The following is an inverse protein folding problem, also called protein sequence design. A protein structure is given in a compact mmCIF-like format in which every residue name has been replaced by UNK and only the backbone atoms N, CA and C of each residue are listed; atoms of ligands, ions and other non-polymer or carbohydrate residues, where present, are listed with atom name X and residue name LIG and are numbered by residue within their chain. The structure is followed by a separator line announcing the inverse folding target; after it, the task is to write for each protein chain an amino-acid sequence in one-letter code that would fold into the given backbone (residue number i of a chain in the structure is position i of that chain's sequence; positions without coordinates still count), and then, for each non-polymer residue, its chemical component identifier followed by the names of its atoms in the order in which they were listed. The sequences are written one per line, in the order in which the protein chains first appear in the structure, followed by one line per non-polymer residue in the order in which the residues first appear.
data_IF_290883124692
#
_entry.id   IF_290883124692
#
_cell.length_a   1.000
_cell.length_b   1.000
_cell.length_c   1.000
_cell.angle_alpha   90.00
_cell.angle_beta   90.00
_cell.angle_gamma   90.00
#
_symmetry.space_group_name_H-M   'P 1'
#
loop_
_entity.id
_entity.type
_entity.pdbx_description
1 polymer ?
#
# COMPACT_ATOMS: atom_id res chain seq x y z
N UNK A 1 20.55 26.93 10.23
CA UNK A 1 19.93 25.65 9.98
C UNK A 1 19.36 24.67 9.82
N UNK A 2 17.89 24.98 10.10
CA UNK A 2 16.88 24.48 9.38
C UNK A 2 16.92 24.40 7.76
N UNK A 3 16.91 25.29 7.79
CA UNK A 3 17.01 25.72 5.94
C UNK A 3 18.17 25.27 5.08
N UNK A 4 19.25 24.80 5.86
CA UNK A 4 20.48 24.49 5.17
C UNK A 4 20.05 22.97 4.81
N UNK A 5 19.27 22.44 6.21
CA UNK A 5 19.13 20.92 6.03
C UNK A 5 18.07 20.99 4.88
N UNK A 6 16.82 21.25 5.31
CA UNK A 6 15.96 21.13 4.19
C UNK A 6 16.83 21.53 2.28
N UNK A 7 17.56 22.22 2.26
CA UNK A 7 17.92 22.65 0.97
C UNK A 7 18.89 21.51 0.73
N UNK A 8 19.74 20.83 1.44
CA UNK A 8 20.70 19.65 1.00
C UNK A 8 19.60 18.25 0.79
N UNK A 9 18.50 18.22 1.62
CA UNK A 9 17.36 17.50 1.23
C UNK A 9 17.04 17.47 -0.01
N UNK A 10 16.98 18.38 -0.46
CA UNK A 10 16.28 18.93 -1.91
C UNK A 10 17.30 18.95 -2.94
N UNK A 11 18.48 18.83 -2.96
CA UNK A 11 19.35 18.49 -4.03
C UNK A 11 19.65 16.56 -4.15
N UNK A 12 18.89 16.68 -5.50
CA UNK A 12 18.78 15.08 -6.10
C UNK A 12 20.32 14.91 -6.69
N UNK A 13 20.74 15.32 -6.60
CA UNK A 13 22.44 14.71 -7.60
C UNK A 13 23.31 14.22 -6.10
N UNK A 14 23.10 14.18 -4.90
CA UNK A 14 23.68 13.91 -3.52
C UNK A 14 22.95 12.59 -3.12
N UNK A 15 22.03 12.10 -3.08
CA UNK A 15 21.02 11.57 -3.21
C UNK A 15 21.28 9.76 -3.56
N UNK A 16 21.58 8.83 -3.35
CA UNK A 16 21.60 7.49 -3.65
C UNK A 16 20.60 6.54 -3.14
N UNK A 17 19.80 6.85 -2.74
CA UNK A 17 18.14 6.81 -2.60
C UNK A 17 16.97 7.37 -2.77
N UNK A 18 15.87 7.35 -2.28
CA UNK A 18 14.72 8.48 -2.66
C UNK A 18 14.18 8.53 -1.17
N UNK A 19 13.95 10.04 -1.06
CA UNK A 19 13.23 10.32 0.12
C UNK A 19 11.76 10.14 0.06
N UNK A 20 11.89 9.56 0.74
CA UNK A 20 10.29 8.90 1.27
C UNK A 20 9.56 9.58 2.23
N UNK A 21 9.02 10.14 2.35
CA UNK A 21 8.12 10.85 3.45
C UNK A 21 6.24 11.18 2.54
N UNK A 22 5.47 10.14 3.38
CA UNK A 22 3.89 10.53 3.24
C UNK A 22 3.89 11.28 4.27
N UNK A 23 3.03 12.63 4.08
CA UNK A 23 2.18 13.72 4.22
C UNK A 23 0.42 13.79 4.38
N UNK A 24 -0.32 13.24 5.34
CA UNK A 24 -1.57 13.86 4.77
C UNK A 24 -2.16 14.97 5.03
N UNK A 25 -3.01 15.40 4.06
CA UNK A 25 -3.10 17.22 3.58
C UNK A 25 -4.33 17.21 4.57
N UNK A 26 -5.03 16.51 5.43
CA UNK A 26 -6.14 16.30 6.19
C UNK A 26 -6.19 15.37 6.99
N UNK A 27 -6.25 15.65 8.57
CA UNK A 27 -6.24 14.69 9.69
C UNK A 27 -7.05 13.49 9.36
N UNK A 28 -7.23 12.60 10.00
CA UNK A 28 -8.06 11.74 9.57
C UNK A 28 -9.13 11.11 11.17
N UNK A 29 -10.39 11.07 11.09
CA UNK A 29 -10.90 10.79 11.99
C UNK A 29 -11.25 9.85 13.17
N UNK A 30 -12.17 9.76 13.66
CA UNK A 30 -11.99 8.27 14.51
C UNK A 30 -12.40 7.25 13.32
N UNK A 31 -13.95 7.58 13.11
CA UNK A 31 -14.43 6.42 11.54
C UNK A 31 -13.06 6.61 10.68
N UNK A 32 -13.11 5.42 10.49
CA UNK A 32 -12.33 4.56 8.74
C UNK A 32 -12.51 3.79 8.31
N UNK A 33 -12.73 2.67 8.86
CA UNK A 33 -13.67 2.10 7.43
C UNK A 33 -13.91 0.94 8.65
N UNK A 34 -15.25 0.48 7.89
CA UNK A 34 -16.19 -0.56 8.20
C UNK A 34 -16.66 -1.91 6.95
N UNK A 35 -16.13 -2.82 7.36
CA UNK A 35 -16.36 -3.86 6.73
C UNK A 35 -17.42 -4.57 7.38
N UNK A 36 -18.38 -5.41 6.66
CA UNK A 36 -19.71 -6.23 6.97
C UNK A 36 -19.92 -6.93 6.22
N UNK A 37 -19.77 -8.42 6.01
CA UNK A 37 -19.83 -9.55 5.11
C UNK A 37 -19.33 -9.85 3.81
N UNK A 38 -18.11 -9.44 3.74
CA UNK A 38 -17.76 -9.04 2.63
C UNK A 38 -16.99 -10.21 1.63
N UNK A 39 -18.10 -10.81 0.63
CA UNK A 39 -17.81 -12.30 -0.17
C UNK A 39 -17.42 -11.79 -1.40
N UNK A 40 -15.95 -13.02 -2.54
CA UNK A 40 -16.54 -12.52 -3.59
C UNK A 40 -15.90 -13.91 -4.14
N UNK A 41 -16.48 -14.43 -5.28
CA UNK A 41 -16.03 -15.47 -5.57
C UNK A 41 -15.63 -15.52 -7.14
N UNK A 42 -14.35 -15.80 -7.28
CA UNK A 42 -13.88 -15.35 -8.96
C UNK A 42 -13.46 -17.02 -9.45
N UNK A 43 -14.04 -17.21 -10.95
CA UNK A 43 -13.80 -18.40 -11.07
C UNK A 43 -14.04 -19.98 -10.38
N UNK A 44 -15.04 -19.26 -9.84
CA UNK A 44 -15.79 -20.54 -9.08
C UNK A 44 -15.03 -20.53 -7.55
N UNK A 45 -13.99 -19.74 -7.32
CA UNK A 45 -13.31 -20.18 -6.21
C UNK A 45 -13.75 -18.61 -5.26
N UNK A 46 -14.32 -19.37 -3.93
CA UNK A 46 -14.45 -18.68 -2.96
C UNK A 46 -13.40 -17.44 -2.34
N UNK A 47 -12.90 -16.52 -3.11
CA UNK A 47 -11.76 -15.75 -2.27
C UNK A 47 -11.95 -14.90 -1.35
N UNK A 48 -13.12 -14.38 -0.81
CA UNK A 48 -13.21 -14.28 0.73
C UNK A 48 -14.65 -14.46 0.86
N UNK A 49 -14.63 -15.00 1.75
CA UNK A 49 -15.75 -15.35 2.83
C UNK A 49 -15.96 -14.59 3.77
N UNK A 50 -17.63 -14.05 3.66
CA UNK A 50 -17.88 -13.32 5.06
C UNK A 50 -16.38 -12.55 5.79
N UNK A 51 -15.69 -11.57 5.38
CA UNK A 51 -14.84 -10.62 5.73
C UNK A 51 -16.09 -9.67 6.97
N UNK A 52 -15.47 -9.52 7.95
CA UNK A 52 -16.25 -8.05 8.81
C UNK A 52 -14.97 -7.80 9.64
N UNK A 53 -14.73 -6.58 10.03
CA UNK A 53 -13.88 -5.86 10.13
C UNK A 53 -14.09 -4.39 10.15
N UNK A 54 -13.47 -3.81 11.54
CA UNK A 54 -13.77 -2.15 11.10
C UNK A 54 -12.02 -1.60 11.54
N UNK A 55 -11.53 -0.54 11.36
CA UNK A 55 -10.52 0.09 11.44
C UNK A 55 -10.45 1.45 11.91
N UNK A 56 -9.77 1.50 13.39
CA UNK A 56 -9.86 2.84 13.79
C UNK A 56 -8.39 3.56 13.20
N UNK A 57 -8.51 4.96 13.60
CA UNK A 57 -7.07 6.27 12.73
C UNK A 57 -5.74 5.52 13.27
N UNK A 58 -5.49 4.69 14.19
CA UNK A 58 -3.72 4.21 14.67
C UNK A 58 -3.93 2.88 13.93
N UNK A 59 -4.72 2.31 13.09
CA UNK A 59 -4.36 0.76 12.73
C UNK A 59 -3.41 0.90 11.37
N UNK A 60 -2.32 0.50 11.73
CA UNK A 60 -1.32 0.10 10.82
C UNK A 60 -1.58 -1.90 10.51
N UNK A 61 -2.52 -2.27 9.44
CA UNK A 61 -2.58 -3.69 8.83
C UNK A 61 -1.57 -4.15 8.17
N UNK A 62 -0.83 -5.64 8.60
CA UNK A 62 -0.47 -5.98 7.47
C UNK A 62 -1.49 -7.21 7.24
N UNK A 63 -1.03 -7.77 5.97
CA UNK A 63 -1.99 -8.59 5.32
C UNK A 63 -1.04 -9.67 4.92
N UNK A 64 -0.94 -11.05 5.61
CA UNK A 64 0.41 -11.98 5.31
C UNK A 64 -0.27 -13.05 5.29
N UNK A 65 0.45 -14.20 5.06
CA UNK A 65 0.12 -15.38 4.41
C UNK A 65 0.35 -15.44 3.32
N UNK A 66 0.54 -17.53 2.43
CA UNK A 66 0.42 -17.17 1.14
C UNK A 66 -0.94 -17.10 0.11
N UNK A 67 -2.10 -16.68 0.64
CA UNK A 67 -3.04 -16.30 -0.17
C UNK A 67 -2.77 -14.67 -0.97
N UNK A 68 -2.00 -14.90 -1.58
CA UNK A 68 -1.88 -13.28 -2.82
C UNK A 68 -3.41 -12.86 -3.01
N UNK A 69 -3.44 -13.57 -3.83
CA UNK A 69 -4.96 -13.32 -4.78
C UNK A 69 -5.98 -12.48 -3.69
N UNK A 70 -6.16 -13.27 -2.70
CA UNK A 70 -7.17 -12.49 -1.87
C UNK A 70 -6.71 -11.52 -1.43
N UNK A 71 -5.83 -11.29 -0.64
CA UNK A 71 -5.19 -9.75 -0.37
C UNK A 71 -5.54 -8.62 -1.71
N UNK A 72 -4.57 -9.26 -2.87
CA UNK A 72 -4.76 -8.22 -3.98
C UNK A 72 -6.57 -7.94 -4.25
N UNK A 73 -7.79 -8.66 -4.04
CA UNK A 73 -8.98 -8.77 -4.41
C UNK A 73 -9.85 -7.54 -3.32
N UNK A 74 -9.13 -7.96 -2.23
CA UNK A 74 -9.71 -7.12 -1.10
C UNK A 74 -9.54 -5.69 -1.33
N UNK A 75 -8.05 -5.56 -2.12
CA UNK A 75 -7.77 -4.45 -2.26
C UNK A 75 -8.89 -3.75 -3.19
N UNK A 76 -8.52 -3.96 -4.60
CA UNK A 76 -9.48 -3.65 -5.30
C UNK A 76 -10.90 -3.69 -5.10
N UNK A 77 -11.27 -4.09 -4.00
CA UNK A 77 -12.59 -3.81 -3.75
C UNK A 77 -12.89 -2.25 -3.01
N UNK A 78 -11.85 -2.80 -1.92
CA UNK A 78 -11.79 -1.17 -0.79
C UNK A 78 -11.37 -0.55 -1.62
N UNK A 79 -10.80 -0.05 -2.88
CA UNK A 79 -10.49 0.92 -3.75
C UNK A 79 -11.79 1.32 -5.13
N UNK A 80 -12.78 0.34 -5.08
CA UNK A 80 -14.01 0.52 -5.90
C UNK A 80 -13.51 -0.12 -7.27
N UNK A 81 -12.70 -0.92 -7.32
CA UNK A 81 -12.43 -1.11 -8.71
C UNK A 81 -13.38 -2.25 -9.00
N UNK A 82 -13.39 -3.36 -7.87
CA UNK A 82 -13.89 -4.27 -7.95
C UNK A 82 -15.45 -4.50 -7.20
N UNK A 83 -16.54 -4.81 -7.66
CA UNK A 83 -17.57 -4.99 -6.70
C UNK A 83 -17.78 -6.59 -6.15
N UNK A 84 -18.06 -6.26 -4.79
CA UNK A 84 -18.57 -7.45 -3.46
C UNK A 84 -19.46 -8.45 -4.35
N UNK A 85 -19.81 -9.45 -4.04
CA UNK A 85 -20.82 -10.74 -4.23
C UNK A 85 -21.77 -10.00 -3.17
N UNK A 86 -21.59 -10.23 -1.88
CA UNK A 86 -22.28 -9.83 -0.84
C UNK A 86 -21.30 -9.14 0.35
N UNK A 87 -21.80 -8.09 1.16
CA UNK A 87 -21.50 -7.57 2.08
C UNK A 87 -21.47 -6.08 1.64
N UNK A 88 -20.58 -5.21 2.74
CA UNK A 88 -20.94 -3.64 2.05
C UNK A 88 -19.61 -3.21 2.88
N UNK A 89 -18.76 -2.43 2.19
CA UNK A 89 -17.75 -1.70 3.18
C UNK A 89 -18.10 -0.14 2.75
N UNK A 90 -17.21 0.92 4.28
CA UNK A 90 -17.43 2.06 4.04
C UNK A 90 -16.29 2.52 4.88
N UNK A 91 -15.91 3.52 3.40
CA UNK A 91 -14.84 4.31 4.36
C UNK A 91 -15.94 5.71 5.24
N UNK A 92 -15.03 6.22 6.04
CA UNK A 92 -15.31 7.26 6.66
C UNK A 92 -15.00 8.40 6.05
N UNK A 93 -15.89 9.78 6.18
CA UNK A 93 -15.96 10.75 5.71
C UNK A 93 -14.86 12.14 5.17
N UNK A 94 -13.73 11.44 6.62
CA UNK A 94 -12.73 12.54 6.61
C UNK A 94 -11.55 11.28 6.07
N UNK A 95 -12.10 10.43 5.27
CA UNK A 95 -10.72 9.73 4.58
C UNK A 95 -9.93 9.39 2.99
N UNK A 96 -8.82 10.14 2.85
CA UNK A 96 -8.64 10.08 1.69
C UNK A 96 -8.03 8.50 0.90
N UNK A 97 -8.17 7.87 -0.25
CA UNK A 97 -7.09 6.83 -0.35
C UNK A 97 -6.33 6.79 -1.17
N UNK A 98 -4.88 6.37 -0.84
CA UNK A 98 -3.97 6.57 -2.44
C UNK A 98 -3.42 4.95 -2.43
N UNK A 99 -3.20 4.14 -3.51
CA UNK A 99 -3.53 3.05 -3.62
C UNK A 99 -1.80 2.31 -4.63
N UNK A 100 -1.06 1.73 -4.22
CA UNK A 100 0.02 0.82 -4.91
C UNK A 100 -0.22 -0.44 -5.04
N UNK A 101 -1.09 -0.55 -6.56
CA UNK A 101 -1.63 -1.81 -6.76
C UNK A 101 -0.23 -2.68 -7.44
N UNK A 102 -0.40 -3.94 -7.14
CA UNK A 102 0.10 -5.20 -7.18
C UNK A 102 0.85 -5.18 -9.05
N UNK A 103 -0.31 -5.33 -9.80
CA UNK A 103 -0.46 -4.96 -10.88
C UNK A 103 -0.74 -3.57 -11.61
N UNK A 104 0.56 -2.41 -12.04
CA UNK A 104 0.34 -1.20 -12.15
C UNK A 104 0.07 -0.94 -13.81
N UNK A 105 -0.72 -1.86 -14.52
CA UNK A 105 -0.31 -1.84 -16.20
C UNK A 105 -1.19 -0.69 -16.10
N UNK A 106 -2.28 -0.86 -15.82
CA UNK A 106 -3.60 0.43 -16.27
C UNK A 106 -2.77 1.78 -15.92
N UNK A 107 -2.17 1.97 -14.86
CA UNK A 107 -1.87 3.40 -14.43
C UNK A 107 -0.64 3.97 -15.18
N UNK A 108 -0.36 3.05 -16.04
CA UNK A 108 0.96 3.35 -17.22
C UNK A 108 0.84 3.17 -19.00
N UNK A 109 -0.62 2.26 -18.79
CA UNK A 109 -1.27 2.69 -19.99
C UNK A 109 -1.62 3.55 -20.89
N UNK A 110 -1.31 4.68 -20.59
CA UNK A 110 -1.79 6.06 -21.37
C UNK A 110 -0.27 6.96 -21.86
N UNK A 111 -0.66 7.75 -22.95
CA UNK A 111 0.32 8.95 -23.45
C UNK A 111 0.69 10.14 -22.69
N UNK A 112 0.67 9.64 -21.01
CA UNK A 112 1.37 11.08 -20.14
C UNK A 112 2.57 11.12 -20.32
N UNK A 113 3.64 12.33 -20.19
CA UNK A 113 4.26 12.49 -19.86
C UNK A 113 4.26 11.55 -18.12
N UNK A 114 5.73 11.91 -17.41
CA UNK A 114 5.74 11.49 -16.17
C UNK A 114 4.96 12.53 -15.07
N UNK A 115 5.59 13.87 -15.53
CA UNK A 115 5.07 15.44 -14.69
C UNK A 115 3.67 15.11 -15.27
N UNK A 116 2.86 15.08 -15.93
CA UNK A 116 1.24 15.24 -16.70
C UNK A 116 0.61 14.28 -15.94
N UNK A 117 1.06 13.11 -15.55
CA UNK A 117 0.94 11.80 -14.64
C UNK A 117 0.60 12.13 -13.34
N UNK A 118 1.73 12.26 -12.83
CA UNK A 118 1.85 12.74 -11.19
C UNK A 118 1.18 13.91 -11.02
N UNK A 119 1.13 15.21 -11.67
CA UNK A 119 0.09 16.04 -11.61
C UNK A 119 -1.87 16.26 -11.44
N UNK A 120 -1.98 14.95 -11.65
CA UNK A 120 -3.36 14.31 -12.00
C UNK A 120 -3.38 14.25 -11.05
N UNK A 121 -2.67 13.37 -9.88
CA UNK A 121 -3.02 13.24 -8.63
C UNK A 121 -2.70 13.80 -7.32
N UNK A 122 -2.34 15.37 -7.91
CA UNK A 122 -1.88 16.70 -7.10
C UNK A 122 -2.54 17.40 -6.77
N UNK A 123 -3.13 17.98 -5.38
CA UNK A 123 -3.86 18.99 -4.86
C UNK A 123 -3.28 20.45 -5.47
N UNK A 124 -1.92 20.78 -5.42
CA UNK A 124 -1.57 21.34 -5.95
C UNK A 124 -0.68 21.64 -7.33
N UNK A 125 -1.61 21.76 -8.69
CA UNK A 125 -1.20 22.18 -9.70
C UNK A 125 0.05 22.90 -10.98
N UNK A 126 1.00 23.02 -9.86
CA UNK A 126 2.42 23.72 -10.00
C UNK A 126 3.13 23.16 -10.52
N UNK A 127 3.81 22.95 -11.71
CA UNK A 127 4.99 22.42 -12.46
C UNK A 127 5.78 22.01 -10.83
N UNK A 128 6.33 22.85 -10.67
CA UNK A 128 7.70 23.00 -9.66
C UNK A 128 7.60 22.34 -9.07
N UNK A 129 6.26 22.12 -8.14
CA UNK A 129 5.57 21.37 -7.11
C UNK A 129 6.39 19.83 -7.35
N UNK A 130 5.75 19.54 -8.73
CA UNK A 130 5.50 18.59 -9.09
C UNK A 130 6.70 17.35 -9.70
N UNK A 131 7.52 18.77 -9.84
CA UNK A 131 8.85 18.23 -10.13
C UNK A 131 10.07 18.28 -8.95
N UNK A 132 9.60 18.86 -7.91
CA UNK A 132 10.34 18.46 -6.25
C UNK A 132 9.69 16.43 -6.04
N UNK A 133 8.77 16.28 -6.19
CA UNK A 133 8.69 14.99 -6.03
C UNK A 133 9.21 14.13 -6.80
N UNK A 134 9.57 14.69 -8.04
CA UNK A 134 10.27 13.67 -9.18
C UNK A 134 11.56 13.40 -8.78
N UNK A 135 12.03 14.78 -8.48
CA UNK A 135 13.52 14.74 -7.98
C UNK A 135 14.10 13.99 -6.84
N UNK A 136 13.05 14.10 -5.74
CA UNK A 136 12.74 13.57 -4.40
C UNK A 136 13.13 11.59 -4.73
N UNK A 137 12.36 11.60 -5.82
CA UNK A 137 12.32 9.68 -6.35
C UNK A 137 13.70 9.44 -7.49
N UNK A 138 14.50 10.34 -7.72
CA UNK A 138 15.54 10.09 -8.19
C UNK A 138 15.27 10.10 -9.60
N UNK A 139 14.32 10.90 -9.83
CA UNK A 139 13.83 11.18 -11.62
C UNK A 139 14.88 12.42 -11.62
N UNK A 140 15.49 12.60 -13.35
CA UNK A 140 16.26 13.68 -13.63
C UNK A 140 15.56 14.98 -14.16
N UNK A 141 15.68 15.73 -14.08
CA UNK A 141 14.66 16.74 -14.55
C UNK A 141 14.61 16.81 -15.81
N UNK A 142 14.92 16.17 -16.76
CA UNK A 142 14.65 16.07 -18.10
C UNK A 142 13.39 14.89 -18.41
N UNK A 143 13.85 13.67 -17.60
CA UNK A 143 12.65 12.50 -17.58
C UNK A 143 11.57 13.00 -17.18
N UNK A 144 10.79 13.81 -16.92
CA UNK A 144 9.49 14.66 -16.54
C UNK A 144 8.51 14.46 -17.82
N UNK A 145 9.65 15.08 -19.07
CA UNK A 145 8.93 14.76 -20.52
C UNK A 145 8.63 13.06 -20.82
N UNK A 146 9.21 12.33 -20.19
CA UNK A 146 9.32 11.02 -20.70
C UNK A 146 7.71 10.63 -20.49
N UNK A 147 7.31 9.51 -21.48
CA UNK A 147 6.03 8.91 -21.21
C UNK A 147 6.06 8.08 -20.44
N UNK A 148 5.23 7.58 -19.42
CA UNK A 148 4.77 6.79 -18.60
C UNK A 148 4.86 5.26 -19.19
N UNK A 149 4.37 5.48 -20.82
CA UNK A 149 4.32 3.97 -21.10
C UNK A 149 5.46 3.70 -21.32
N UNK A 150 6.67 4.08 -21.36
CA UNK A 150 7.85 3.42 -21.85
C UNK A 150 9.00 3.52 -20.50
N UNK A 151 8.24 3.57 -19.26
CA UNK A 151 8.59 3.47 -17.44
C UNK A 151 9.69 1.98 -17.85
N UNK A 152 10.75 1.68 -17.18
CA UNK A 152 10.89 0.36 -16.52
C UNK A 152 10.11 0.01 -15.36
N UNK A 153 10.39 -1.18 -14.94
CA UNK A 153 10.03 -1.99 -13.22
C UNK A 153 10.63 -0.80 -12.19
N UNK A 154 11.92 -0.18 -12.06
CA UNK A 154 12.04 0.68 -11.34
C UNK A 154 11.36 1.94 -11.25
N UNK A 155 11.51 2.12 -12.05
CA UNK A 155 11.04 3.57 -12.44
C UNK A 155 9.25 3.52 -11.95
N UNK A 156 8.49 2.92 -13.07
CA UNK A 156 6.96 2.49 -12.77
C UNK A 156 6.79 2.68 -10.90
N UNK A 157 7.76 1.82 -9.99
CA UNK A 157 7.66 1.93 -8.42
C UNK A 157 7.75 3.24 -8.15
N UNK A 158 8.87 3.94 -8.77
CA UNK A 158 9.24 4.96 -7.54
C UNK A 158 8.09 6.39 -8.35
N UNK A 159 7.55 6.27 -9.57
CA UNK A 159 6.07 6.84 -10.13
C UNK A 159 4.92 6.36 -8.66
N UNK A 160 4.48 5.44 -8.53
CA UNK A 160 3.33 4.93 -7.65
C UNK A 160 3.88 5.52 -6.40
N UNK A 161 5.27 5.42 -5.97
CA UNK A 161 5.66 6.08 -4.08
C UNK A 161 5.45 7.73 -4.60
N UNK A 162 5.93 8.02 -5.67
CA UNK A 162 5.64 9.53 -6.30
C UNK A 162 4.31 10.50 -5.70
N UNK A 163 3.52 9.30 -6.78
CA UNK A 163 1.81 9.71 -6.61
C UNK A 163 1.28 9.31 -4.82
N UNK A 164 1.57 8.34 -4.55
CA UNK A 164 1.36 8.24 -3.00
C UNK A 164 1.73 9.20 -1.62
N UNK A 165 2.71 9.53 -2.30
CA UNK A 165 3.35 11.04 -1.54
C UNK A 165 2.35 12.22 -1.67
N UNK A 166 2.54 12.61 -3.40
CA UNK A 166 1.90 13.87 -3.56
C UNK A 166 0.35 13.66 -3.39
N UNK A 167 -0.32 12.58 -3.45
CA UNK A 167 -1.97 12.67 -3.49
C UNK A 167 -1.91 13.27 -1.96
N UNK A 168 -1.55 13.03 -1.01
CA UNK A 168 -1.82 13.65 0.55
C UNK A 168 -2.88 12.81 1.24
N UNK A 169 -3.00 11.73 0.92
CA UNK A 169 -3.90 10.94 1.67
C UNK A 169 -3.54 10.65 2.67
N UNK A 170 -4.90 9.92 3.77
CA UNK A 170 -4.36 9.90 4.75
C UNK A 170 -4.65 8.46 5.03
N UNK A 171 -4.92 6.95 4.27
CA UNK A 171 -4.92 5.97 4.57
C UNK A 171 -3.91 5.71 2.93
N UNK A 172 -3.00 4.96 3.25
CA UNK A 172 -2.26 4.33 2.08
C UNK A 172 -2.42 2.60 2.31
N UNK A 173 -2.54 2.13 0.63
CA UNK A 173 -2.80 0.79 0.41
C UNK A 173 -1.55 0.33 -0.07
N UNK A 174 -0.96 -0.55 0.28
CA UNK A 174 0.25 -1.01 -1.13
C UNK A 174 0.05 -2.45 -0.82
N UNK A 175 0.17 -3.31 -2.05
CA UNK A 175 -0.08 -3.82 -2.27
C UNK A 175 1.53 -4.71 -3.10
N UNK A 176 2.12 -5.15 -2.35
CA UNK A 176 3.73 -5.72 -2.77
C UNK A 176 4.58 -4.52 -3.39
N UNK A 177 5.11 -3.45 -2.22
CA UNK A 177 5.98 -2.42 -3.01
C UNK A 177 7.26 -2.34 -3.31
N UNK A 178 7.59 -3.56 -2.40
CA UNK A 178 9.41 -3.81 -2.22
C UNK A 178 9.62 -4.74 -3.83
N UNK A 179 9.12 -5.22 -4.55
CA UNK A 179 9.45 -6.15 -5.54
C UNK A 179 10.68 -5.76 -6.70
N UNK A 180 10.76 -4.59 -6.85
CA UNK A 180 11.33 -3.69 -7.84
C UNK A 180 12.51 -2.68 -7.16
N UNK A 181 12.75 -2.60 -5.86
CA UNK A 181 13.32 -1.74 -4.93
C UNK A 181 15.17 -2.13 -4.59
N UNK A 182 15.80 -1.71 -4.34
CA UNK A 182 17.39 -2.20 -3.95
C UNK A 182 16.49 -1.97 -2.09
N UNK A 183 17.92 -2.09 -1.49
CA UNK A 183 17.75 -2.67 -0.15
C UNK A 183 17.82 -1.19 0.24
N UNK A 184 18.50 -0.29 -0.12
CA UNK A 184 18.46 1.11 0.48
C UNK A 184 17.12 1.90 0.15
N UNK A 185 16.22 1.39 -1.07
CA UNK A 185 14.76 2.15 -0.70
C UNK A 185 14.29 1.36 -0.58
N UNK A 186 14.31 0.12 -0.11
CA UNK A 186 13.27 -0.84 0.97
C UNK A 186 13.50 0.27 2.06
N UNK A 187 14.76 0.26 2.79
CA UNK A 187 14.59 1.05 3.71
C UNK A 187 13.89 2.30 4.02
N UNK A 188 14.37 2.82 3.01
CA UNK A 188 13.53 4.43 2.51
C UNK A 188 12.17 4.17 3.26
N UNK A 189 11.14 3.39 2.29
CA UNK A 189 10.19 2.92 2.02
C UNK A 189 9.57 2.51 3.61
N UNK A 190 10.38 2.03 4.14
CA UNK A 190 10.39 1.13 5.87
C UNK A 190 9.97 2.42 7.18
N UNK A 191 11.02 3.30 7.13
CA UNK A 191 10.99 4.99 7.47
C UNK A 191 9.90 5.83 7.06
N UNK A 192 9.36 5.46 5.82
CA UNK A 192 8.10 6.38 5.19
C UNK A 192 7.09 5.82 6.07
N UNK A 193 6.79 4.43 5.89
CA UNK A 193 5.71 3.90 6.30
C UNK A 193 5.37 4.09 7.85
N UNK A 194 6.41 3.77 8.56
CA UNK A 194 6.67 3.68 10.67
C UNK A 194 6.69 4.87 10.79
N UNK A 195 7.02 5.89 9.87
CA UNK A 195 6.30 7.89 10.33
C UNK A 195 5.04 8.35 10.24
N UNK A 196 4.59 7.45 9.48
CA UNK A 196 3.37 8.46 8.01
C UNK A 196 2.26 8.25 9.36
N UNK A 197 1.37 9.04 10.11
CA UNK A 197 0.97 9.71 10.88
C UNK A 197 -0.86 9.07 10.61
N UNK A 198 -1.36 8.36 9.80
CA UNK A 198 -2.18 8.07 8.99
C UNK A 198 -2.19 6.25 9.29
N UNK A 199 -3.43 5.67 8.24
CA UNK A 199 -3.69 4.52 8.49
C UNK A 199 -2.87 3.75 7.16
N UNK A 200 -2.17 2.78 7.59
CA UNK A 200 -1.84 1.86 6.43
C UNK A 200 -2.49 0.56 6.35
N UNK A 201 -3.23 0.30 5.40
CA UNK A 201 -3.18 -1.24 4.93
C UNK A 201 -2.16 -1.93 3.99
N UNK A 202 -1.49 -2.87 3.74
CA UNK A 202 -0.69 -3.76 3.32
C UNK A 202 -0.23 -5.05 2.89
N UNK A 203 0.36 -5.77 2.12
CA UNK A 203 0.84 -7.12 1.88
C UNK A 203 2.26 -6.40 1.28
N UNK A 204 3.34 -7.55 1.98
CA UNK A 204 4.70 -7.03 1.95
C UNK A 204 5.33 -8.15 2.16
N UNK A 205 6.33 -8.82 0.95
CA UNK A 205 7.02 -10.60 1.62
C UNK A 205 8.32 -9.55 2.38
N UNK A 206 8.62 -8.31 2.86
CA UNK A 206 9.61 -8.03 3.73
C UNK A 206 9.04 -8.03 4.69
N UNK A 207 9.84 -9.08 5.68
CA UNK A 207 9.69 -9.11 6.92
C UNK A 207 10.19 -8.24 7.93
N UNK A 208 11.11 -7.29 7.88
CA UNK A 208 11.69 -6.05 8.09
C UNK A 208 10.38 -5.36 8.52
N UNK A 209 9.67 -5.18 7.24
CA UNK A 209 8.74 -4.26 7.00
C UNK A 209 7.16 -4.60 7.62
N UNK A 210 7.11 -5.48 7.70
CA UNK A 210 5.87 -5.82 8.09
C UNK A 210 5.84 -6.29 10.06
N UNK A 211 7.26 -6.25 10.27
CA UNK A 211 7.23 -6.18 11.77
C UNK A 211 7.21 -4.82 12.33
N UNK A 212 8.13 -3.79 11.75
CA UNK A 212 8.17 -2.54 12.07
C UNK A 212 7.20 -1.80 11.90
N UNK A 213 6.20 -2.20 10.95
CA UNK A 213 5.30 -1.36 10.74
C UNK A 213 3.75 -1.20 10.97
N UNK A 214 3.16 -2.58 11.10
CA UNK A 214 2.03 -3.30 11.23
C UNK A 214 1.92 -3.57 12.86
N UNK A 215 0.98 -3.08 13.72
CA UNK A 215 0.34 -3.46 14.46
C UNK A 215 -0.64 -4.29 14.52
N UNK A 216 -1.21 -4.63 13.66
CA UNK A 216 -2.55 -5.27 13.57
C UNK A 216 -2.12 -6.52 12.66
N UNK A 217 -2.27 -7.78 12.86
CA UNK A 217 -2.34 -9.14 11.56
C UNK A 217 -3.46 -9.38 10.99
N UNK A 218 -3.67 -9.34 9.74
CA UNK A 218 -5.00 -9.80 9.33
C UNK A 218 -4.07 -10.89 8.58
N UNK A 219 -4.57 -12.29 7.86
CA UNK A 219 -4.39 -13.29 7.00
C UNK A 219 -5.81 -13.84 6.61
N UNK A 220 -5.78 -13.85 5.46
CA UNK A 220 -6.73 -14.61 4.24
C UNK A 220 -6.38 -15.68 3.89
N UNK A 221 -6.99 -17.02 4.35
CA UNK A 221 -6.99 -18.39 4.48
C UNK A 221 -6.80 -18.62 3.18
N UNK A 222 -6.80 -20.16 2.38
CA UNK A 222 -7.04 -20.32 1.13
C UNK A 222 -8.86 -20.74 1.03
N UNK A 223 -9.61 -20.71 2.14
CA UNK A 223 -10.88 -20.51 2.01
C UNK A 223 -11.74 -19.59 2.02
N UNK A 224 -10.72 -18.44 2.12
CA UNK A 224 -11.01 -17.14 2.49
C UNK A 224 -12.03 -16.60 3.61
N UNK A 225 -11.83 -17.07 4.78
CA UNK A 225 -11.70 -16.84 5.97
C UNK A 225 -10.64 -15.80 6.17
N UNK A 226 -11.33 -14.80 7.01
CA UNK A 226 -10.29 -13.89 7.35
C UNK A 226 -9.80 -14.46 9.37
N UNK A 227 -8.40 -14.56 9.25
CA UNK A 227 -8.28 -14.26 10.94
C UNK A 227 -7.73 -12.75 11.43
N UNK A 228 -8.01 -12.01 12.14
CA UNK A 228 -7.60 -10.99 12.76
C UNK A 228 -7.37 -10.40 13.78
N UNK A 229 -5.73 -10.20 13.82
CA UNK A 229 -5.36 -10.34 15.36
C UNK A 229 -5.03 -9.11 15.86
N UNK A 230 -4.84 -8.07 16.36
CA UNK A 230 -4.07 -6.93 17.50
C UNK A 230 -2.53 -7.55 18.06
N UNK A 231 -1.50 -7.54 17.49
CA UNK A 231 -0.09 -8.00 17.19
C UNK A 231 0.58 -7.36 16.63
N UNK A 232 1.99 -8.02 16.89
CA UNK A 232 2.82 -7.48 15.66
C UNK A 232 3.26 -8.93 15.13
N UNK A 233 4.06 -8.96 14.31
CA UNK A 233 4.62 -9.94 13.14
C UNK A 233 4.98 -11.44 13.53
N UNK A 234 5.70 -11.39 14.60
CA UNK A 234 6.59 -12.18 15.28
C UNK A 234 5.85 -12.69 16.13
N UNK A 235 5.11 -12.13 16.97
CA UNK A 235 3.70 -12.54 17.75
C UNK A 235 3.17 -13.19 17.19
N UNK A 236 2.38 -13.54 16.34
CA UNK A 236 1.20 -13.67 15.56
C UNK A 236 1.87 -15.16 14.44
N UNK A 237 3.37 -14.99 14.56
CA UNK A 237 4.14 -16.08 13.84
C UNK A 237 4.48 -17.23 14.97
N UNK A 238 4.71 -16.63 16.02
CA UNK A 238 5.05 -17.51 17.43
C UNK A 238 3.63 -17.78 18.35
N UNK A 239 2.40 -17.48 17.88
CA UNK A 239 0.91 -18.13 18.33
C UNK A 239 0.82 -19.23 17.94
N UNK A 240 0.50 -19.97 18.95
CA UNK A 240 -0.12 -21.73 18.65
C UNK A 240 -1.51 -21.58 17.73
N UNK A 241 -2.01 -20.90 18.69
CA UNK A 241 -3.75 -21.15 18.05
C UNK A 241 -3.44 -20.27 16.38
N UNK A 242 -3.05 -19.83 16.07
CA UNK A 242 -2.91 -19.36 14.25
C UNK A 242 -1.98 -20.69 13.84
N UNK A 243 -1.35 -21.45 14.22
CA UNK A 243 -0.09 -22.87 14.15
C UNK A 243 -1.25 -23.79 13.75
N UNK A 244 -1.93 -23.97 15.10
CA UNK A 244 -3.19 -25.03 14.40
C UNK A 244 -4.10 -24.76 13.66
N UNK A 245 -4.74 -23.44 13.33
CA UNK A 245 -5.61 -23.24 12.37
C UNK A 245 -4.98 -23.39 10.85
N UNK A 246 -3.83 -22.62 11.01
CA UNK A 246 -2.95 -23.53 9.73
C UNK A 246 -3.08 -24.90 9.45
N UNK A 247 -2.49 -25.66 9.88
CA UNK A 247 -2.50 -26.92 10.44
C UNK A 247 -4.30 -27.68 10.30
N UNK A 248 -5.09 -27.50 10.70
CA UNK A 248 -6.17 -28.19 10.43
C UNK A 248 -6.93 -27.78 8.85
N UNK A 249 -6.40 -26.73 8.19
CA UNK A 249 -7.06 -25.89 6.93
C UNK A 249 -5.82 -26.94 5.86
N UNK A 250 -4.82 -27.04 6.19
CA UNK A 250 -3.72 -28.20 5.49
C UNK A 250 -4.21 -29.80 5.62
N UNK A 251 -4.31 -30.42 6.87
CA UNK A 251 -5.08 -31.44 6.74
C UNK A 251 -6.20 -31.70 6.19
N UNK A 252 -7.06 -30.75 5.82
CA UNK A 252 -8.76 -31.00 5.48
C UNK A 252 -8.59 -30.77 3.85
N UNK A 253 -7.53 -30.20 3.41
CA UNK A 253 -7.12 -29.97 1.40
C UNK A 253 -6.37 -31.70 1.52
N UNK A 254 -5.63 -32.02 2.38
CA UNK A 254 -5.52 -33.58 2.20
C UNK A 254 -6.04 -34.80 2.14
N UNK A 255 -7.25 -34.49 2.87
CA UNK A 255 -8.24 -35.52 3.02
C UNK A 255 -9.48 -35.20 1.88
N UNK A 256 -8.98 -34.68 1.23
CA UNK A 256 -10.56 -34.32 -0.17
C UNK A 256 -9.75 -34.55 -1.19
#
# INVERSE_FOLDING_TARGET
ALEKIQLDEMRPSSRKYPYIDFRPNREIGNEVLMVEGLSKTIDGVKVLDNLSFTLGREDKVAFVGGNERAKTVLFQILMGEMEPDEGTYKWGVTTSQAYFPKDSTKEFDNDLTIADWLTGYSEIKDATYVRGFLGRMLFPGEDGVKKVRVLSGGEKVRCLLSKMMISGANILIFDEPTNHLDMESITALNNGMMKFPGVILFASHDHQIVQTTANRIMEILPNGVLIDKITTYDEYLASDEMARKRQVYTMTEEDN
#
